data_IF_326945431192
#
_entry.id   IF_326945431192
#
_cell.length_a   1.000
_cell.length_b   1.000
_cell.length_c   1.000
_cell.angle_alpha   90.00
_cell.angle_beta   90.00
_cell.angle_gamma   90.00
#
_symmetry.space_group_name_H-M   'P 1'
#
loop_
_entity.id
_entity.type
_entity.pdbx_description
1 polymer ?
#
# COMPACT_ATOMS: atom_id res chain seq x y z
N UNK A 1 16.20 -2.14 -7.17
CA UNK A 1 16.67 -3.10 -7.07
C UNK A 1 18.45 -2.05 -7.27
N UNK A 2 18.68 -1.56 -8.57
CA UNK A 2 19.58 -0.94 -8.40
C UNK A 2 20.67 -0.03 -7.16
N UNK A 3 19.52 0.91 -7.15
CA UNK A 3 19.26 1.84 -5.85
C UNK A 3 19.92 1.32 -4.69
N UNK A 4 19.28 0.31 -4.63
CA UNK A 4 19.89 -0.42 -3.15
C UNK A 4 20.92 -1.17 -3.36
N UNK A 5 21.37 -1.62 -4.62
CA UNK A 5 22.77 -1.99 -4.75
C UNK A 5 24.21 -0.85 -4.71
N UNK A 6 23.70 0.10 -5.31
CA UNK A 6 24.39 1.28 -5.28
C UNK A 6 24.86 2.00 -3.83
N UNK A 7 23.80 1.73 -3.16
CA UNK A 7 24.05 2.20 -1.80
C UNK A 7 24.92 1.10 -0.93
N UNK A 8 24.60 -0.37 -1.36
CA UNK A 8 25.66 -1.04 -0.57
C UNK A 8 27.06 -1.10 -0.77
N UNK A 9 26.88 -1.19 -2.41
CA UNK A 9 28.59 -0.50 -2.82
C UNK A 9 29.08 0.45 -2.05
N UNK A 10 28.24 2.10 -2.24
CA UNK A 10 28.53 3.24 -1.49
C UNK A 10 29.22 2.71 -0.25
N UNK A 11 28.22 2.24 0.91
CA UNK A 11 28.90 1.54 2.03
C UNK A 11 30.26 0.71 2.37
N UNK A 12 30.37 -0.47 1.33
CA UNK A 12 31.55 -1.09 1.87
C UNK A 12 32.84 -0.16 1.38
N UNK A 13 32.88 0.98 0.08
CA UNK A 13 33.96 1.71 0.11
C UNK A 13 34.29 2.42 0.67
N UNK A 14 33.73 3.07 1.40
CA UNK A 14 33.43 4.58 2.33
C UNK A 14 33.88 3.51 3.90
N UNK A 15 33.57 2.38 4.18
CA UNK A 15 34.20 1.03 5.04
C UNK A 15 35.44 1.24 4.88
N UNK A 16 35.97 0.86 3.97
CA UNK A 16 37.12 0.54 3.16
C UNK A 16 38.33 1.70 3.17
N UNK A 17 37.45 2.88 2.01
CA UNK A 17 38.53 4.24 2.49
C UNK A 17 38.95 4.64 4.01
N UNK A 18 37.66 4.45 4.90
CA UNK A 18 38.12 4.95 6.50
C UNK A 18 39.55 4.14 7.23
N UNK A 19 38.65 2.44 6.92
CA UNK A 19 40.15 1.27 7.55
C UNK A 19 41.07 1.62 6.95
N UNK A 20 41.37 1.95 5.93
CA UNK A 20 42.72 2.78 5.50
C UNK A 20 43.48 3.86 5.54
N UNK A 21 42.16 4.71 5.63
CA UNK A 21 42.76 6.13 6.69
C UNK A 21 43.12 6.10 7.94
N UNK A 22 42.50 5.40 8.97
CA UNK A 22 43.11 4.64 10.27
C UNK A 22 44.07 3.82 10.25
N UNK A 23 44.45 3.29 9.62
CA UNK A 23 45.76 2.23 9.30
C UNK A 23 46.97 3.22 8.92
N UNK A 24 46.96 4.25 8.22
CA UNK A 24 47.75 4.90 7.41
C UNK A 24 47.94 6.26 9.25
N UNK A 25 46.83 6.23 9.98
CA UNK A 25 47.49 7.39 11.08
C UNK A 25 47.90 6.32 12.49
N UNK A 26 47.91 4.76 12.35
CA UNK A 26 47.74 4.37 13.38
C UNK A 26 46.94 4.45 14.56
N UNK A 27 45.66 4.70 13.99
CA UNK A 27 44.41 4.64 14.82
C UNK A 27 43.94 3.69 14.86
N UNK A 28 42.93 3.22 16.51
CA UNK A 28 42.21 1.88 16.37
C UNK A 28 40.92 2.35 15.35
N UNK A 29 40.70 1.41 14.87
CA UNK A 29 39.44 1.28 13.78
C UNK A 29 38.48 -0.10 13.72
N UNK A 30 36.68 0.57 14.10
CA UNK A 30 35.86 -0.69 13.97
C UNK A 30 34.83 -0.17 13.01
N UNK A 31 35.01 -1.28 11.83
CA UNK A 31 34.43 -1.06 10.58
C UNK A 31 32.73 -1.11 11.39
N UNK A 32 31.74 -0.07 10.90
CA UNK A 32 30.58 -0.13 11.17
C UNK A 32 29.99 -1.08 10.23
N UNK A 33 28.31 -1.85 10.90
CA UNK A 33 28.20 -2.77 10.21
C UNK A 33 27.45 -2.30 8.70
N UNK A 34 27.40 -3.14 7.92
CA UNK A 34 27.12 -2.64 6.04
C UNK A 34 25.68 -3.11 6.64
N UNK A 35 24.64 -2.80 5.77
CA UNK A 35 23.45 -2.48 5.82
C UNK A 35 23.12 -2.82 4.17
N UNK A 36 23.12 -4.26 4.25
CA UNK A 36 23.09 -5.46 3.28
C UNK A 36 21.95 -5.56 2.70
N UNK A 37 21.80 -5.99 1.16
CA UNK A 37 20.23 -6.27 0.96
C UNK A 37 19.75 -7.32 2.30
N UNK A 38 20.38 -8.53 2.37
CA UNK A 38 19.63 -9.49 3.77
C UNK A 38 18.77 -8.55 4.75
N UNK A 39 19.71 -7.38 5.25
CA UNK A 39 19.34 -6.91 6.33
C UNK A 39 17.85 -6.07 6.13
N UNK A 40 18.14 -5.16 4.83
CA UNK A 40 16.97 -4.76 4.31
C UNK A 40 15.63 -5.45 3.95
N UNK A 41 15.94 -6.84 3.04
CA UNK A 41 14.56 -7.44 3.05
C UNK A 41 14.11 -8.04 4.04
N UNK A 42 14.48 -7.98 5.14
CA UNK A 42 14.20 -8.61 6.53
C UNK A 42 13.41 -7.75 7.32
N UNK A 43 13.93 -5.82 7.57
CA UNK A 43 13.24 -5.67 7.67
C UNK A 43 12.07 -5.20 6.69
N UNK A 44 12.28 -4.81 5.48
CA UNK A 44 10.89 -5.17 4.74
C UNK A 44 9.74 -5.82 4.59
N UNK A 45 10.49 -7.24 4.74
CA UNK A 45 9.31 -8.79 5.10
C UNK A 45 8.60 -8.33 6.25
N UNK A 46 9.23 -8.03 7.66
CA UNK A 46 8.62 -7.74 8.78
C UNK A 46 7.47 -7.10 8.70
N UNK A 47 7.93 -5.38 7.67
CA UNK A 47 7.22 -4.37 7.53
C UNK A 47 5.87 -4.44 6.94
N UNK A 48 6.25 -4.89 6.42
CA UNK A 48 4.82 -5.52 4.41
C UNK A 48 4.41 -6.77 4.78
N UNK A 49 4.62 -7.42 5.54
CA UNK A 49 4.08 -8.83 5.53
C UNK A 49 4.57 -9.38 4.07
N UNK A 50 5.74 -9.15 3.57
CA UNK A 50 6.11 -10.28 2.21
C UNK A 50 7.30 -11.11 2.51
N UNK A 51 6.90 -12.18 1.95
CA UNK A 51 8.33 -13.17 2.26
C UNK A 51 9.42 -12.16 1.87
N UNK A 52 10.31 -12.89 2.61
CA UNK A 52 11.88 -12.42 2.76
C UNK A 52 13.00 -12.68 1.34
N UNK A 53 12.41 -14.10 0.56
CA UNK A 53 12.98 -14.18 -0.23
C UNK A 53 12.61 -13.78 -1.44
N UNK A 54 11.44 -13.79 -1.21
CA UNK A 54 10.99 -12.67 -2.67
C UNK A 54 11.77 -11.17 -2.32
N UNK A 55 11.33 -10.77 -1.53
CA UNK A 55 12.10 -8.99 -1.69
C UNK A 55 13.71 -9.34 -1.84
N UNK A 56 14.35 -10.60 -1.16
CA UNK A 56 15.90 -10.14 -1.62
C UNK A 56 16.10 -10.87 -3.10
N UNK A 57 15.26 -11.57 -3.98
CA UNK A 57 15.49 -12.06 -5.20
C UNK A 57 15.78 -10.69 -6.14
N UNK A 58 14.08 -9.73 -5.54
CA UNK A 58 14.07 -8.44 -6.45
C UNK A 58 15.26 -7.60 -5.96
N UNK A 59 15.59 -8.02 -5.22
CA UNK A 59 16.78 -6.64 -4.89
C UNK A 59 18.19 -7.21 -5.33
N UNK A 60 18.33 -8.48 -5.74
CA UNK A 60 19.79 -8.74 -6.56
C UNK A 60 19.31 -8.56 -7.54
N UNK A 61 18.02 -8.95 -8.15
CA UNK A 61 18.30 -8.49 -9.81
C UNK A 61 18.25 -7.10 -10.30
N UNK A 62 19.48 -6.98 -10.72
CA UNK A 62 20.10 -5.65 -11.38
C UNK A 62 19.24 -5.71 -12.86
N UNK A 63 18.80 -6.29 -12.94
CA UNK A 63 18.20 -6.01 -14.91
C UNK A 63 16.58 -5.29 -14.62
N UNK A 64 16.08 -5.15 -13.38
CA UNK A 64 15.09 -4.48 -13.17
C UNK A 64 15.40 -3.12 -12.52
N UNK A 65 14.99 -2.06 -12.71
CA UNK A 65 15.59 -0.67 -11.88
C UNK A 65 14.21 -0.66 -11.37
N UNK A 66 13.05 -1.36 -11.44
CA UNK A 66 12.20 -1.03 -10.36
C UNK A 66 10.54 -2.39 -9.93
N UNK A 67 10.61 -2.31 -8.93
CA UNK A 67 9.67 -3.24 -8.30
C UNK A 67 8.98 -2.64 -7.45
N UNK A 68 7.60 -3.21 -7.45
CA UNK A 68 6.52 -3.06 -6.52
C UNK A 68 6.57 -4.10 -5.60
N UNK A 69 7.02 -4.01 -4.04
CA UNK A 69 7.29 -4.86 -3.16
C UNK A 69 5.43 -4.69 -2.65
N UNK A 70 4.96 -3.57 -2.38
CA UNK A 70 3.57 -3.58 -1.60
C UNK A 70 2.57 -2.56 -2.24
N UNK A 71 1.22 -3.08 -2.74
CA UNK A 71 0.34 -1.94 -3.09
C UNK A 71 -0.47 -1.46 -1.99
N UNK A 72 -1.26 -0.14 -1.76
CA UNK A 72 -2.18 -0.18 -0.62
C UNK A 72 -1.72 -0.34 -0.14
N UNK A 73 -0.37 0.41 0.45
CA UNK A 73 -0.13 0.35 2.21
C UNK A 73 -0.59 1.09 2.79
N UNK A 74 -1.69 0.76 4.33
CA UNK A 74 -1.64 1.50 5.25
C UNK A 74 -1.06 2.52 6.23
N UNK A 75 -1.63 3.53 6.21
CA UNK A 75 -0.60 4.74 6.70
C UNK A 75 0.22 4.64 7.50
N UNK A 76 -0.03 4.09 8.87
CA UNK A 76 0.65 3.58 10.02
C UNK A 76 1.88 2.63 9.30
N UNK A 77 1.46 1.09 8.76
CA UNK A 77 2.76 0.59 7.73
C UNK A 77 3.68 1.60 6.98
N UNK A 78 2.93 2.81 6.27
CA UNK A 78 3.89 3.65 5.57
C UNK A 78 4.85 4.16 6.17
N UNK A 79 4.71 4.78 7.33
CA UNK A 79 5.04 5.27 8.54
C UNK A 79 5.70 4.43 9.51
N UNK A 80 5.84 3.35 9.77
CA UNK A 80 6.84 2.21 10.04
C UNK A 80 8.15 2.05 8.81
N UNK A 81 7.84 1.69 7.51
CA UNK A 81 8.62 1.97 6.33
C UNK A 81 9.46 3.14 6.25
N UNK A 82 8.81 4.34 6.50
CA UNK A 82 9.44 5.56 6.83
C UNK A 82 10.49 5.55 7.81
N UNK A 83 10.05 5.14 9.00
CA UNK A 83 11.60 4.59 10.27
C UNK A 83 12.39 3.94 9.73
N UNK A 84 11.82 3.02 9.24
CA UNK A 84 12.80 1.85 8.89
C UNK A 84 13.93 2.60 8.02
N UNK A 85 13.55 3.44 6.90
CA UNK A 85 14.31 4.03 5.66
C UNK A 85 15.57 5.19 6.41
N UNK A 86 14.92 5.94 7.00
CA UNK A 86 15.42 7.17 8.00
C UNK A 86 16.20 6.53 9.22
N UNK A 87 16.18 4.76 9.37
CA UNK A 87 17.49 4.45 10.13
C UNK A 87 16.58 5.05 11.60
N UNK A 88 15.36 5.10 12.34
CA UNK A 88 14.82 5.21 13.26
C UNK A 88 14.60 4.09 14.13
N UNK A 89 14.68 2.61 12.99
CA UNK A 89 14.31 1.51 13.76
C UNK A 89 14.95 0.42 13.16
N UNK A 90 15.64 -0.60 13.56
CA UNK A 90 15.98 -1.52 13.01
C UNK A 90 15.59 -2.52 12.07
N UNK A 91 15.55 -3.58 11.39
CA UNK A 91 14.81 -4.75 11.35
C UNK A 91 14.13 -5.80 11.86
N UNK A 92 14.40 -5.61 13.08
CA UNK A 92 13.17 -6.15 14.22
C UNK A 92 12.44 -5.19 14.52
N UNK A 93 12.34 -3.97 14.47
CA UNK A 93 11.59 -2.98 14.58
C UNK A 93 11.54 -2.43 16.29
N UNK A 94 13.22 -2.17 16.72
CA UNK A 94 13.75 -1.81 17.79
C UNK A 94 14.08 -0.39 17.52
N UNK A 95 13.72 0.63 18.60
CA UNK A 95 14.12 1.99 18.17
C UNK A 95 15.67 1.78 18.37
N UNK A 96 15.79 2.77 17.64
CA UNK A 96 17.18 3.14 17.47
C UNK A 96 17.90 4.03 18.19
N UNK A 97 19.17 4.29 18.60
CA UNK A 97 19.83 5.42 19.84
C UNK A 97 20.73 5.86 18.95
N UNK A 98 20.81 7.06 19.22
CA UNK A 98 22.61 7.77 19.09
C UNK A 98 22.99 8.47 20.13
N UNK A 99 24.38 9.11 20.57
CA UNK A 99 24.73 9.78 21.54
C UNK A 99 24.57 11.26 20.78
N UNK A 100 24.05 12.17 21.00
CA UNK A 100 24.45 13.43 21.32
C UNK A 100 25.34 14.46 21.86
N UNK A 101 25.81 15.81 21.68
CA UNK A 101 26.96 16.14 21.64
C UNK A 101 27.36 16.60 23.30
N UNK A 102 26.52 16.60 24.04
CA UNK A 102 26.59 15.94 25.36
C UNK A 102 27.04 14.65 25.82
N UNK A 103 27.14 13.88 25.03
CA UNK A 103 27.02 12.83 25.59
C UNK A 103 25.83 11.48 26.33
N UNK A 104 24.70 12.48 25.54
CA UNK A 104 23.51 11.75 25.93
C UNK A 104 22.65 10.72 25.16
N UNK A 105 22.25 9.58 25.63
CA UNK A 105 21.43 8.66 24.41
C UNK A 105 20.71 9.24 24.14
N UNK A 106 20.26 9.76 23.00
CA UNK A 106 19.12 9.87 22.49
C UNK A 106 18.70 9.50 21.05
N UNK A 107 16.83 9.12 21.23
CA UNK A 107 16.64 8.57 20.08
C UNK A 107 17.18 9.11 18.54
N UNK A 108 17.23 8.25 17.82
CA UNK A 108 17.00 9.01 16.25
C UNK A 108 15.87 9.33 15.97
N UNK A 109 15.40 10.46 15.66
CA UNK A 109 14.31 10.97 15.33
C UNK A 109 14.17 11.64 13.74
N UNK A 110 13.72 11.69 12.76
CA UNK A 110 13.46 12.16 11.36
C UNK A 110 14.11 13.90 11.35
N UNK A 111 14.01 14.62 12.29
CA UNK A 111 14.44 15.91 12.19
C UNK A 111 15.78 15.97 11.49
N UNK A 112 15.70 16.16 10.21
CA UNK A 112 16.67 16.66 9.28
C UNK A 112 17.60 15.67 8.88
N UNK A 113 17.69 14.33 9.03
CA UNK A 113 19.03 13.63 8.83
C UNK A 113 18.49 13.01 7.27
N UNK A 114 19.50 12.89 6.72
CA UNK A 114 19.71 12.31 5.48
C UNK A 114 18.81 10.42 5.45
N UNK A 115 18.40 10.56 4.66
CA UNK A 115 17.93 8.96 4.66
C UNK A 115 19.01 7.86 4.58
N UNK A 116 18.65 7.16 5.55
CA UNK A 116 20.03 6.11 6.27
C UNK A 116 19.97 4.94 4.81
N UNK A 117 18.97 4.46 4.16
CA UNK A 117 18.91 3.37 3.60
C UNK A 117 18.00 4.16 2.01
N UNK A 118 18.77 3.46 0.83
CA UNK A 118 18.60 4.28 -0.26
C UNK A 118 17.95 3.25 -1.18
N UNK A 119 17.51 3.87 -2.39
CA UNK A 119 16.39 2.89 -3.52
C UNK A 119 15.51 2.78 -3.00
N UNK A 120 15.05 2.82 -1.72
CA UNK A 120 13.68 2.24 -1.32
C UNK A 120 12.63 3.93 -1.38
N UNK A 121 11.41 3.86 -2.21
CA UNK A 121 10.96 5.20 -1.84
C UNK A 121 9.26 5.00 -2.17
N UNK A 122 8.51 5.39 -0.77
CA UNK A 122 6.81 5.39 -0.96
C UNK A 122 6.43 6.35 -2.03
N UNK A 123 5.25 5.76 -2.66
CA UNK A 123 4.41 6.41 -3.82
C UNK A 123 2.78 6.85 -3.00
N UNK A 124 2.90 8.12 -2.86
CA UNK A 124 1.12 8.02 -2.56
C UNK A 124 0.20 7.10 -3.80
N UNK A 125 -0.76 6.43 -2.71
CA UNK A 125 -1.52 5.85 -3.43
C UNK A 125 -3.23 5.91 -2.66
N UNK A 126 -4.38 5.81 -3.57
CA UNK A 126 -5.66 5.51 -3.29
C UNK A 126 -6.30 4.41 -2.44
N UNK A 127 -6.84 3.70 -1.63
CA UNK A 127 -7.36 2.71 -1.01
C UNK A 127 -8.90 2.61 -0.66
N UNK A 128 -9.72 2.02 -1.45
CA UNK A 128 -10.82 1.76 -1.17
C UNK A 128 -11.47 1.21 0.54
N UNK A 129 -12.22 2.29 1.10
CA UNK A 129 -12.69 1.60 2.47
C UNK A 129 -14.12 1.26 2.18
N UNK A 130 -14.13 -0.02 3.18
CA UNK A 130 -15.89 -0.23 3.47
C UNK A 130 -16.05 -0.44 4.35
N UNK A 131 -16.38 0.69 5.47
CA UNK A 131 -16.47 1.09 7.09
C UNK A 131 -17.43 0.17 7.78
N UNK A 132 -18.21 -0.66 6.85
CA UNK A 132 -19.36 -1.44 7.36
C UNK A 132 -18.66 -2.70 7.07
N UNK A 133 -17.91 -3.09 6.78
CA UNK A 133 -17.35 -4.52 6.26
C UNK A 133 -18.33 -5.05 5.15
N UNK A 134 -18.88 -6.34 5.49
CA UNK A 134 -19.69 -7.47 4.41
C UNK A 134 -21.41 -6.89 4.63
N UNK A 135 -21.54 -5.69 4.99
CA UNK A 135 -23.03 -5.11 5.05
C UNK A 135 -23.59 -4.51 3.39
N UNK A 136 -24.02 -5.13 2.64
CA UNK A 136 -24.42 -4.43 1.51
C UNK A 136 -23.19 -5.04 0.57
N UNK A 137 -22.33 -5.58 1.31
CA UNK A 137 -21.08 -6.59 0.21
C UNK A 137 -21.24 -6.53 -1.37
N UNK A 138 -22.21 -7.26 -1.42
CA UNK A 138 -23.10 -7.74 -2.79
C UNK A 138 -23.95 -6.84 -3.92
N UNK A 139 -24.45 -6.21 -2.66
CA UNK A 139 -25.05 -4.66 -3.72
C UNK A 139 -23.44 -3.88 -4.20
N UNK A 140 -22.73 -3.25 -3.42
CA UNK A 140 -22.14 -2.09 -3.41
C UNK A 140 -20.66 -2.47 -3.97
N UNK A 141 -20.30 -3.69 -4.52
CA UNK A 141 -19.38 -4.49 -4.82
C UNK A 141 -17.91 -4.15 -4.21
N UNK A 142 -16.75 -4.02 -5.38
CA UNK A 142 -15.45 -4.22 -4.77
C UNK A 142 -14.90 -2.86 -5.99
N UNK A 143 -13.41 -2.78 -5.58
CA UNK A 143 -12.97 -2.28 -6.26
C UNK A 143 -11.32 -3.24 -6.43
N UNK A 144 -10.55 -3.69 -7.69
CA UNK A 144 -9.64 -4.71 -8.05
C UNK A 144 -8.65 -3.60 -7.62
N UNK A 145 -7.19 -4.23 -7.52
CA UNK A 145 -6.25 -3.76 -6.89
C UNK A 145 -5.39 -2.49 -7.87
N UNK A 146 -5.86 -2.11 -8.90
CA UNK A 146 -5.78 -0.43 -9.27
C UNK A 146 -7.14 0.00 -9.23
N UNK A 147 -7.67 -0.19 -8.26
CA UNK A 147 -9.43 0.98 -7.89
C UNK A 147 -9.88 1.13 -9.22
N UNK A 148 -10.05 0.32 -9.96
CA UNK A 148 -11.30 0.03 -11.01
C UNK A 148 -12.26 -1.16 -10.58
N UNK A 149 -13.38 -0.67 -10.70
CA UNK A 149 -14.82 -1.29 -10.32
C UNK A 149 -14.77 -2.46 -10.58
N UNK A 150 -14.60 -3.64 -10.30
CA UNK A 150 -14.93 -5.03 -10.54
C UNK A 150 -16.20 -5.53 -10.20
N UNK A 151 -17.03 -5.36 -9.63
CA UNK A 151 -18.52 -6.04 -8.95
C UNK A 151 -19.49 -5.09 -8.69
N UNK A 152 -20.53 -5.39 -8.64
CA UNK A 152 -21.71 -4.32 -7.88
C UNK A 152 -21.90 -2.66 -8.67
N UNK A 153 -22.21 -2.26 -7.74
CA UNK A 153 -22.34 -0.83 -7.59
C UNK A 153 -20.91 0.08 -8.06
N UNK A 154 -19.95 -0.50 -7.96
CA UNK A 154 -18.72 -0.09 -8.03
C UNK A 154 -18.22 0.01 -9.68
N UNK A 155 -18.69 -1.51 -10.08
CA UNK A 155 -18.72 -1.80 -11.52
C UNK A 155 -18.99 -0.92 -12.61
N UNK A 156 -20.72 -0.62 -11.70
CA UNK A 156 -21.95 -0.13 -12.47
C UNK A 156 -21.45 1.36 -12.81
N UNK A 157 -20.81 2.08 -11.73
CA UNK A 157 -20.73 3.48 -11.76
C UNK A 157 -19.11 3.41 -11.82
N UNK A 158 -18.26 2.67 -11.88
CA UNK A 158 -16.77 3.35 -12.26
C UNK A 158 -16.34 4.65 -12.94
N UNK A 159 -16.84 4.77 -14.07
CA UNK A 159 -16.96 5.99 -14.91
C UNK A 159 -17.26 7.16 -14.09
N UNK A 160 -18.11 7.56 -13.09
CA UNK A 160 -18.73 8.22 -12.42
C UNK A 160 -17.60 8.62 -11.04
N UNK A 161 -17.28 7.29 -10.10
CA UNK A 161 -16.79 7.11 -8.99
C UNK A 161 -15.22 7.43 -9.31
N UNK A 162 -14.81 7.18 -10.66
CA UNK A 162 -13.04 6.98 -10.43
C UNK A 162 -13.29 8.85 -11.34
N UNK A 163 -12.09 9.21 -10.99
CA UNK A 163 -12.44 10.78 -11.30
C UNK A 163 -11.67 10.43 -12.63
N UNK A 164 -11.28 11.67 -13.19
CA UNK A 164 -10.02 11.22 -14.49
C UNK A 164 -8.38 11.97 -13.92
N UNK A 165 -7.42 11.46 -14.22
CA UNK A 165 -6.17 11.07 -13.74
C UNK A 165 -5.76 12.83 -14.71
N UNK A 166 -4.58 13.30 -13.99
CA UNK A 166 -4.46 14.31 -14.42
C UNK A 166 -3.03 14.01 -15.13
N UNK A 167 -2.97 14.57 -15.71
CA UNK A 167 -1.64 14.34 -17.07
C UNK A 167 -0.64 15.32 -17.13
N UNK A 168 0.56 15.50 -16.62
CA UNK A 168 1.35 16.79 -16.94
C UNK A 168 2.66 15.65 -18.62
N UNK A 169 2.63 16.80 -19.97
CA UNK A 169 3.74 16.36 -20.45
C UNK A 169 4.84 17.52 -20.53
N UNK A 170 5.91 17.00 -20.10
CA UNK A 170 7.08 17.66 -20.22
C UNK A 170 8.06 17.15 -21.22
N UNK A 171 8.49 18.01 -22.06
CA UNK A 171 9.34 17.84 -22.80
C UNK A 171 10.87 17.39 -22.14
N UNK A 172 11.44 16.10 -22.90
CA UNK A 172 13.12 15.67 -22.10
C UNK A 172 14.08 15.70 -23.30
N UNK A 173 15.10 15.75 -22.79
CA UNK A 173 16.24 16.05 -23.92
C UNK A 173 16.72 14.71 -23.92
N UNK A 174 17.77 14.06 -24.71
CA UNK A 174 18.04 12.94 -24.97
C UNK A 174 18.33 12.30 -23.67
N UNK A 175 19.01 13.07 -22.73
CA UNK A 175 19.44 12.30 -21.68
C UNK A 175 18.25 12.21 -20.51
N UNK A 176 17.38 12.21 -20.80
CA UNK A 176 16.43 12.57 -19.78
C UNK A 176 15.93 13.57 -18.72
N UNK A 177 16.35 15.11 -18.97
CA UNK A 177 16.16 15.93 -18.46
C UNK A 177 15.31 16.86 -19.03
N UNK A 178 14.08 17.45 -18.17
CA UNK A 178 13.48 18.42 -18.37
C UNK A 178 14.29 19.83 -19.03
N UNK A 179 12.98 20.22 -20.02
CA UNK A 179 13.30 21.70 -20.67
C UNK A 179 12.86 22.52 -20.23
N UNK A 180 13.00 23.05 -18.93
CA UNK A 180 12.54 23.65 -18.78
C UNK A 180 12.56 25.11 -19.05
N UNK A 181 12.89 25.31 -20.67
CA UNK A 181 12.55 26.62 -20.91
C UNK A 181 11.56 26.05 -22.41
N UNK A 182 11.19 25.10 -22.81
CA UNK A 182 10.50 24.49 -23.89
C UNK A 182 8.86 25.22 -24.78
N UNK A 183 8.47 25.96 -23.53
CA UNK A 183 7.37 26.24 -23.72
C UNK A 183 5.85 25.31 -23.71
N UNK A 184 6.15 24.45 -23.80
CA UNK A 184 5.75 22.90 -24.33
C UNK A 184 4.96 21.87 -23.30
N UNK A 185 5.28 22.49 -21.65
CA UNK A 185 4.79 22.04 -20.55
C UNK A 185 3.24 21.81 -20.67
N UNK A 186 2.43 20.65 -21.13
CA UNK A 186 0.97 20.31 -21.34
C UNK A 186 0.67 19.73 -20.09
N UNK A 187 -0.07 20.84 -19.07
CA UNK A 187 -0.64 19.69 -17.37
C UNK A 187 -2.37 20.08 -18.22
N UNK A 188 -2.56 18.86 -17.17
CA UNK A 188 -4.02 18.52 -17.56
C UNK A 188 -4.44 18.50 -15.98
N UNK A 189 -5.35 18.92 -15.22
CA UNK A 189 -5.54 18.83 -14.03
C UNK A 189 -6.10 17.05 -13.55
N UNK A 190 -6.15 16.89 -12.69
CA UNK A 190 -7.17 15.18 -12.28
C UNK A 190 -8.64 16.20 -12.16
N UNK A 191 -9.10 15.29 -12.22
CA UNK A 191 -10.83 15.74 -11.94
C UNK A 191 -11.39 14.37 -10.69
N UNK A 192 -12.24 14.72 -9.78
CA UNK A 192 -11.88 14.07 -8.72
C UNK A 192 -13.11 13.06 -8.92
N UNK A 193 -14.01 11.94 -8.96
CA UNK A 193 -14.52 11.31 -8.91
C UNK A 193 -16.00 11.67 -8.30
N UNK A 194 -17.49 11.61 -8.89
CA UNK A 194 -18.28 11.60 -8.20
C UNK A 194 -18.28 10.98 -7.09
N UNK A 195 -19.77 10.93 -6.12
CA UNK A 195 -20.15 10.76 -4.99
C UNK A 195 -21.43 9.89 -5.83
N UNK A 196 -21.99 8.77 -5.01
CA UNK A 196 -23.53 8.00 -5.13
C UNK A 196 -24.07 8.13 -3.99
N UNK A 197 -25.15 9.47 -4.18
CA UNK A 197 -26.07 8.70 -2.64
C UNK A 197 -27.11 7.74 -3.19
N UNK A 198 -27.57 6.58 -2.30
CA UNK A 198 -28.07 5.36 -2.38
C UNK A 198 -29.12 5.78 -1.39
N UNK A 199 -30.64 5.17 -2.12
CA UNK A 199 -31.76 4.74 -1.29
C UNK A 199 -31.90 3.73 -0.06
N UNK A 200 -30.59 2.77 0.04
CA UNK A 200 -30.22 2.16 1.11
C UNK A 200 -30.29 2.77 2.51
N UNK A 201 -31.29 2.05 3.66
CA UNK A 201 -31.27 2.55 4.52
C UNK A 201 -30.07 1.64 5.52
N UNK A 202 -29.37 1.76 6.25
CA UNK A 202 -28.47 0.82 6.65
C UNK A 202 -29.37 -0.28 8.00
N UNK A 203 -29.74 0.59 8.84
CA UNK A 203 -30.86 -0.50 9.56
C UNK A 203 -31.52 -1.25 8.92
N UNK A 204 -32.72 -0.99 8.07
CA UNK A 204 -33.18 -1.68 7.14
C UNK A 204 -32.57 -2.44 6.65
N UNK A 205 -31.18 -2.48 5.83
CA UNK A 205 -30.55 -3.63 5.49
C UNK A 205 -29.98 -4.50 6.27
N UNK A 206 -29.30 -4.09 7.53
CA UNK A 206 -28.87 -4.96 8.50
C UNK A 206 -29.77 -6.12 9.09
N UNK A 207 -31.06 -5.42 9.04
CA UNK A 207 -32.36 -5.75 9.51
C UNK A 207 -32.64 -7.32 8.69
N UNK A 208 -32.20 -7.11 6.97
CA UNK A 208 -32.87 -8.04 6.23
C UNK A 208 -31.86 -9.59 6.15
N UNK A 209 -30.42 -8.43 6.21
CA UNK A 209 -29.13 -9.70 6.19
C UNK A 209 -29.34 -10.41 7.48
N UNK A 210 -29.47 -9.67 8.59
CA UNK A 210 -29.56 -10.67 9.61
C UNK A 210 -31.01 -11.31 9.32
N UNK A 211 -31.83 -11.24 9.12
CA UNK A 211 -32.83 -12.09 8.83
C UNK A 211 -33.04 -13.34 7.97
N UNK A 212 -32.38 -13.08 6.43
CA UNK A 212 -32.14 -14.00 5.90
C UNK A 212 -30.91 -14.82 6.30
N UNK A 213 -29.84 -14.67 6.66
CA UNK A 213 -28.91 -15.55 7.28
C UNK A 213 -29.70 -16.28 8.89
N UNK A 214 -30.57 -16.09 9.59
CA UNK A 214 -31.29 -16.87 10.45
C UNK A 214 -32.65 -17.36 9.65
N UNK A 215 -33.02 -17.24 8.69
CA UNK A 215 -33.96 -18.35 8.04
C UNK A 215 -33.24 -19.16 6.91
N UNK A 216 -31.78 -18.94 6.60
CA UNK A 216 -31.31 -19.74 5.75
C UNK A 216 -30.59 -20.61 6.72
N UNK A 217 -29.63 -20.21 7.66
CA UNK A 217 -29.54 -21.32 8.78
C UNK A 217 -30.85 -22.07 9.81
N UNK A 218 -31.71 -21.62 9.63
CA UNK A 218 -32.76 -22.47 9.97
C UNK A 218 -33.34 -23.93 9.49
N UNK A 219 -33.32 -23.19 8.30
CA UNK A 219 -34.16 -24.19 7.34
C UNK A 219 -33.28 -25.23 5.99
N UNK A 220 -31.66 -24.65 6.79
CA UNK A 220 -30.65 -25.37 6.16
C UNK A 220 -30.54 -25.25 4.35
N UNK A 221 -30.76 -24.20 3.94
CA UNK A 221 -31.18 -23.26 2.51
C UNK A 221 -29.85 -23.56 2.02
N UNK A 222 -29.09 -25.10 1.72
CA UNK A 222 -27.71 -24.79 0.38
C UNK A 222 -27.58 -23.77 -0.35
N UNK A 223 -28.74 -23.65 -1.10
CA UNK A 223 -28.62 -22.48 -1.97
C UNK A 223 -28.59 -21.55 -1.58
N UNK A 224 -28.58 -20.67 -0.84
CA UNK A 224 -28.13 -19.68 -0.38
C UNK A 224 -30.05 -18.78 -0.61
N UNK A 225 -29.97 -17.47 -0.60
CA UNK A 225 -31.10 -17.00 -0.78
C UNK A 225 -31.07 -15.25 -0.96
N UNK A 226 -32.09 -14.82 -1.31
CA UNK A 226 -31.87 -13.41 -1.64
C UNK A 226 -33.09 -12.26 -0.94
N UNK A 227 -33.00 -11.43 -0.86
CA UNK A 227 -34.27 -10.10 -0.17
C UNK A 227 -34.24 -9.05 -0.57
N UNK A 228 -35.48 -8.27 -1.30
CA UNK A 228 -35.34 -7.01 -1.04
C UNK A 228 -36.36 -6.38 -0.61
N UNK A 229 -35.91 -5.33 -0.12
CA UNK A 229 -37.12 -3.94 0.40
C UNK A 229 -37.21 -3.03 -0.26
N UNK A 230 -38.42 -2.28 -0.40
CA UNK A 230 -38.73 -1.10 -1.25
C UNK A 230 -39.94 -0.58 -0.73
N UNK A 231 -39.74 0.66 -0.69
CA UNK A 231 -40.24 1.42 -0.27
C UNK A 231 -41.67 1.42 -1.35
N UNK A 232 -42.85 1.23 -1.50
CA UNK A 232 -44.28 1.14 -2.79
C UNK A 232 -44.56 2.32 -2.84
N UNK A 233 -44.44 3.42 -1.96
CA UNK A 233 -44.64 4.67 -2.49
C UNK A 233 -44.22 5.27 -3.50
N UNK A 234 -42.42 5.26 -3.32
CA UNK A 234 -41.54 6.18 -3.90
C UNK A 234 -40.82 5.06 -5.26
N UNK A 235 -40.98 3.24 -4.72
CA UNK A 235 -40.15 2.64 -5.40
C UNK A 235 -38.96 2.50 -5.46
N UNK A 236 -38.32 3.25 -4.27
CA UNK A 236 -36.87 3.37 -3.25
C UNK A 236 -36.46 2.22 -2.82
N UNK A 237 -35.96 1.51 -3.29
CA UNK A 237 -34.70 -0.11 -2.62
C UNK A 237 -34.16 0.53 -1.45
N UNK A 238 -34.81 0.16 -0.16
CA UNK A 238 -34.24 0.37 1.36
C UNK A 238 -33.43 -1.05 1.63
N UNK A 239 -33.67 -1.93 1.21
CA UNK A 239 -32.27 -2.97 1.12
C UNK A 239 -32.48 -3.88 0.40
N UNK A 240 -31.19 -4.73 0.14
CA UNK A 240 -31.06 -5.63 -0.62
C UNK A 240 -29.90 -6.43 -0.68
N UNK A 241 -30.27 -8.02 -0.26
CA UNK A 241 -29.30 -8.99 0.11
C UNK A 241 -29.40 -9.63 -0.56
N UNK A 242 -28.34 -10.84 -0.70
CA UNK A 242 -28.04 -12.01 -1.08
C UNK A 242 -27.15 -12.87 -0.39
N UNK A 243 -27.45 -13.93 -0.08
CA UNK A 243 -26.63 -15.06 0.91
C UNK A 243 -26.36 -16.08 -0.11
N UNK A 244 -24.92 -16.56 0.21
CA UNK A 244 -23.76 -16.15 0.75
C UNK A 244 -23.03 -14.80 0.18
N UNK A 245 -22.65 -14.15 1.23
CA UNK A 245 -22.43 -12.53 1.44
C UNK A 245 -20.82 -13.02 1.79
N UNK A 246 -19.77 -11.38 1.44
CA UNK A 246 -19.03 -10.92 1.51
C UNK A 246 -18.53 -9.76 2.28
N UNK A 247 -17.01 -9.78 2.78
CA UNK A 247 -16.07 -8.21 2.75
C UNK A 247 -15.92 -7.85 1.15
N UNK A 248 -16.55 -6.63 0.94
CA UNK A 248 -15.96 -5.82 -0.09
C UNK A 248 -14.39 -5.23 0.21
N UNK A 249 -13.63 -5.57 1.17
CA UNK A 249 -12.57 -4.82 1.69
C UNK A 249 -11.43 -6.41 1.85
N UNK A 250 -11.71 -7.46 1.76
CA UNK A 250 -11.25 -8.55 1.72
C UNK A 250 -12.17 -9.60 0.46
N UNK A 251 -11.87 -9.44 -0.57
CA UNK A 251 -12.48 -10.00 -1.68
C UNK A 251 -11.56 -11.16 -2.12
N UNK A 252 -10.54 -11.37 -1.92
CA UNK A 252 -9.90 -12.62 -2.04
C UNK A 252 -10.36 -13.67 -2.06
N UNK A 253 -11.24 -13.25 -0.39
CA UNK A 253 -11.95 -14.86 -0.19
C UNK A 253 -13.29 -15.41 -0.73
N UNK A 254 -13.45 -14.24 -1.53
CA UNK A 254 -14.81 -14.94 -2.73
C UNK A 254 -13.81 -15.41 -4.12
N UNK A 255 -12.49 -15.22 -3.94
CA UNK A 255 -11.90 -16.25 -5.36
C UNK A 255 -11.81 -17.23 -4.68
N UNK A 256 -11.94 -17.69 -3.80
CA UNK A 256 -11.37 -19.03 -2.91
C UNK A 256 -12.47 -19.86 -3.07
N UNK A 257 -13.22 -18.88 -2.50
CA UNK A 257 -14.58 -19.53 -2.42
C UNK A 257 -15.36 -20.74 -3.82
N UNK A 258 -14.84 -19.31 -4.89
CA UNK A 258 -15.75 -19.47 -5.94
C UNK A 258 -14.43 -20.71 -7.29
N UNK A 259 -13.17 -20.64 -6.57
CA UNK A 259 -12.34 -21.93 -6.96
C UNK A 259 -12.52 -23.38 -6.45
N UNK A 260 -13.44 -22.89 -5.34
CA UNK A 260 -14.03 -24.54 -4.41
C UNK A 260 -15.47 -25.41 -4.90
N UNK A 261 -15.87 -24.69 -5.50
CA UNK A 261 -17.20 -25.01 -5.88
C UNK A 261 -17.00 -25.97 -7.73
#
# INVERSE_FOLDING_TARGET
>A
PGGVQDFVESQEQKIQDAAEEAAEKGAPYTAPEVLDQAYIARGLSRILDVEEETILKHLEDTSNRYWVAKKKVDSDVADEVRRFINGEIDEEGNQLTTVDANGNTVLISTGGRPKRLQGITLLPDTKRLYPFGSLAGNVLGFVNANNVGAYGLEAAYDSVLNGSTGLTITPINVNGTPLLFSGSEQMFDAEDGSSLVLTLDTNVQYALEKGLKGMLDKYDAANGGTGIVMDVNTGAILAMASYPNYDPGDYTTIIDQALQE
#
